data_IF_609234085577
#
_entry.id   IF_609234085577
#
_cell.length_a   1.000
_cell.length_b   1.000
_cell.length_c   1.000
_cell.angle_alpha   90.00
_cell.angle_beta   90.00
_cell.angle_gamma   90.00
#
_symmetry.space_group_name_H-M   'P 1'
#
loop_
_entity.id
_entity.type
_entity.pdbx_description
1 polymer ?
#
# COMPACT_ATOMS: atom_id res chain seq x y z
N UNK A 1 10.99 5.05 63.19
CA UNK A 1 10.36 6.50 63.05
C UNK A 1 11.29 7.39 61.70
N UNK A 2 11.12 8.25 61.06
CA UNK A 2 9.54 7.63 59.86
C UNK A 2 9.62 8.05 58.41
N UNK A 3 9.08 8.03 57.92
CA UNK A 3 8.50 7.67 56.03
C UNK A 3 9.26 8.34 55.72
N UNK A 4 9.61 9.07 54.43
CA UNK A 4 9.68 9.63 53.38
C UNK A 4 9.34 8.78 51.97
N UNK A 5 8.14 8.37 51.86
CA UNK A 5 7.67 8.58 49.90
C UNK A 5 7.32 9.82 48.98
N UNK A 6 8.12 10.39 48.23
CA UNK A 6 7.46 10.74 47.48
C UNK A 6 8.13 10.72 45.97
N UNK A 7 7.63 9.65 45.13
CA UNK A 7 8.34 9.36 43.76
C UNK A 7 7.02 10.22 43.07
N UNK A 8 8.06 11.06 42.41
CA UNK A 8 7.06 11.36 40.79
C UNK A 8 7.77 12.10 39.94
N UNK A 9 7.70 10.71 39.09
CA UNK A 9 8.45 10.58 37.28
C UNK A 9 7.78 11.63 36.34
N UNK A 10 8.59 12.54 36.09
CA UNK A 10 7.80 13.65 34.69
C UNK A 10 7.73 12.16 33.36
N UNK A 11 6.53 11.90 33.12
CA UNK A 11 6.19 11.67 32.09
C UNK A 11 7.62 11.37 30.77
N UNK A 12 7.80 10.54 30.76
CA UNK A 12 8.45 10.00 29.11
C UNK A 12 7.78 10.30 28.09
N UNK A 13 7.24 10.92 27.32
CA UNK A 13 6.85 11.26 25.61
C UNK A 13 7.68 10.10 25.42
N UNK A 14 6.73 8.96 24.80
CA UNK A 14 7.29 8.01 23.77
C UNK A 14 7.55 8.68 22.50
N UNK A 15 8.60 8.65 22.12
CA UNK A 15 8.88 9.34 20.31
C UNK A 15 8.12 8.66 19.37
N UNK A 16 7.11 8.47 18.65
CA UNK A 16 6.92 7.88 17.95
C UNK A 16 8.12 7.46 16.66
N UNK A 17 8.68 6.00 16.61
CA UNK A 17 9.65 5.77 15.88
C UNK A 17 9.35 5.88 14.33
N UNK A 18 10.25 6.54 13.08
CA UNK A 18 9.67 6.78 12.28
C UNK A 18 10.09 5.54 11.34
N UNK A 19 9.48 4.37 10.55
CA UNK A 19 10.18 3.43 9.87
C UNK A 19 10.98 3.96 8.22
N UNK A 20 12.48 3.44 8.76
CA UNK A 20 13.30 3.81 7.02
C UNK A 20 13.56 2.14 6.21
N UNK A 21 13.58 2.34 5.05
CA UNK A 21 14.05 1.26 4.33
C UNK A 21 15.76 1.29 3.95
N UNK A 22 16.48 0.84 4.08
CA UNK A 22 17.99 1.23 2.90
C UNK A 22 18.35 -0.28 2.84
N UNK A 23 18.25 -0.51 1.14
CA UNK A 23 19.21 -1.80 1.16
C UNK A 23 21.02 -2.11 0.95
N UNK A 24 21.04 -3.04 1.74
CA UNK A 24 22.37 -3.75 1.51
C UNK A 24 22.79 -3.70 -0.28
N UNK A 25 24.20 -3.77 -0.23
CA UNK A 25 24.75 -3.65 -1.63
C UNK A 25 23.91 -5.01 -2.64
N UNK A 26 23.94 -4.07 -3.90
CA UNK A 26 23.89 -4.85 -5.26
C UNK A 26 24.38 -6.27 -5.00
N UNK A 27 24.49 -7.58 -5.12
CA UNK A 27 24.61 -8.96 -5.61
C UNK A 27 23.56 -9.99 -5.56
N UNK A 28 23.24 -9.93 -5.20
CA UNK A 28 21.86 -10.91 -5.49
C UNK A 28 20.50 -10.78 -5.16
N UNK A 29 19.60 -10.18 -6.40
CA UNK A 29 18.15 -11.11 -7.00
C UNK A 29 18.41 -10.30 -8.27
N UNK A 30 17.11 -11.02 -8.93
CA UNK A 30 16.85 -10.83 -10.11
C UNK A 30 15.96 -10.07 -10.13
N UNK A 31 15.97 -8.98 -10.74
CA UNK A 31 14.47 -8.10 -10.94
C UNK A 31 13.46 -8.83 -11.48
N UNK A 32 12.12 -8.48 -10.93
CA UNK A 32 11.06 -9.76 -11.42
C UNK A 32 9.48 -8.68 -11.34
N UNK A 33 9.49 -7.38 -12.01
CA UNK A 33 8.33 -7.08 -12.33
C UNK A 33 7.39 -7.69 -13.32
N UNK A 34 7.16 -8.38 -13.12
CA UNK A 34 6.25 -9.86 -13.93
C UNK A 34 4.99 -8.87 -14.10
N UNK A 35 5.15 -8.02 -15.09
CA UNK A 35 3.97 -6.85 -16.04
C UNK A 35 4.29 -8.16 -16.70
N UNK A 36 2.51 -9.30 -17.39
CA UNK A 36 2.27 -10.08 -18.28
C UNK A 36 0.96 -8.80 -18.54
N UNK A 37 1.86 -7.85 -19.62
CA UNK A 37 0.48 -7.43 -20.91
C UNK A 37 0.44 -8.56 -21.44
N UNK A 38 -1.01 -8.53 -21.60
CA UNK A 38 -1.30 -9.08 -22.72
C UNK A 38 -1.16 -8.80 -23.41
N UNK A 39 -0.69 -9.84 -24.58
CA UNK A 39 0.30 -8.92 -25.97
C UNK A 39 -0.80 -8.42 -26.88
N UNK A 40 -2.34 -8.56 -26.82
CA UNK A 40 -3.41 -8.25 -27.52
C UNK A 40 -4.07 -6.54 -26.44
N UNK A 41 -3.67 -6.59 -25.75
CA UNK A 41 -4.03 -5.07 -25.24
C UNK A 41 -3.15 -4.13 -25.38
N UNK A 42 -1.73 -4.11 -25.87
CA UNK A 42 -0.72 -3.51 -26.37
C UNK A 42 -0.74 -2.75 -27.46
N UNK A 43 -1.97 -3.22 -28.35
CA UNK A 43 -2.40 -2.34 -29.77
C UNK A 43 -3.27 -1.03 -29.66
N UNK A 44 -3.78 -0.88 -28.08
CA UNK A 44 -4.83 -0.07 -27.49
C UNK A 44 -4.81 0.87 -26.58
N UNK A 45 -3.95 0.63 -25.86
CA UNK A 45 -3.50 1.45 -24.64
C UNK A 45 -3.21 2.97 -25.06
N UNK A 46 -3.96 3.59 -24.34
CA UNK A 46 -3.78 5.30 -24.23
C UNK A 46 -2.91 5.57 -23.63
N UNK A 47 -1.91 6.72 -23.73
CA UNK A 47 -0.27 7.04 -22.75
C UNK A 47 -0.45 6.68 -21.43
N UNK A 48 -1.74 7.22 -20.96
CA UNK A 48 -1.82 7.11 -19.71
C UNK A 48 -1.95 5.59 -19.08
N UNK A 49 -2.29 4.54 -19.71
CA UNK A 49 -1.91 3.38 -19.69
C UNK A 49 -0.55 2.70 -19.45
N UNK A 50 0.15 3.14 -20.43
CA UNK A 50 1.67 3.61 -20.45
C UNK A 50 2.71 3.75 -19.49
N UNK A 51 2.25 4.93 -19.42
CA UNK A 51 3.14 5.73 -18.19
C UNK A 51 2.78 5.00 -16.48
N UNK A 52 1.75 4.70 -16.48
CA UNK A 52 1.27 3.96 -15.24
C UNK A 52 1.92 2.57 -15.38
N UNK A 53 2.52 1.56 -16.33
CA UNK A 53 3.28 0.36 -16.23
C UNK A 53 4.29 1.09 -16.30
N UNK A 54 4.96 2.32 -16.74
CA UNK A 54 6.45 2.27 -16.31
C UNK A 54 6.73 2.64 -14.48
N UNK A 55 5.56 3.04 -14.14
CA UNK A 55 5.54 3.34 -12.40
C UNK A 55 5.90 2.40 -11.81
N UNK A 56 5.79 1.42 -11.96
CA UNK A 56 5.58 -0.01 -11.59
C UNK A 56 7.64 -0.58 -10.92
N UNK A 57 8.29 0.10 -11.61
CA UNK A 57 9.61 -0.09 -11.35
C UNK A 57 10.13 0.59 -10.33
N UNK A 58 9.66 0.72 -9.21
CA UNK A 58 10.05 2.09 -7.89
C UNK A 58 10.40 1.02 -6.89
N UNK A 59 11.18 1.50 -6.15
CA UNK A 59 11.59 1.00 -4.77
C UNK A 59 10.95 2.06 -3.92
N UNK A 60 9.71 1.29 -2.89
CA UNK A 60 9.07 1.96 -2.14
C UNK A 60 9.83 2.78 -0.53
N UNK A 61 10.22 3.78 -0.37
CA UNK A 61 10.33 3.97 0.96
C UNK A 61 9.00 4.40 1.73
N UNK A 62 8.32 3.26 2.73
CA UNK A 62 6.85 3.55 3.31
C UNK A 62 7.18 3.91 4.74
N UNK A 63 6.63 5.04 5.21
CA UNK A 63 6.40 5.30 6.85
C UNK A 63 4.57 5.22 7.22
N UNK A 64 4.72 4.57 8.19
CA UNK A 64 3.15 4.48 8.44
C UNK A 64 3.08 4.76 10.44
N UNK A 65 2.29 6.26 10.82
CA UNK A 65 2.55 6.36 11.55
C UNK A 65 0.50 6.70 11.97
N UNK A 66 0.49 6.70 13.45
CA UNK A 66 -0.88 7.14 13.82
C UNK A 66 -1.21 8.92 13.88
N UNK A 67 -2.20 9.34 13.08
CA UNK A 67 -2.72 10.73 13.21
C UNK A 67 -2.58 11.33 14.08
N UNK A 68 -1.60 12.14 14.38
CA UNK A 68 -1.21 13.41 15.58
C UNK A 68 -2.22 13.92 16.08
N UNK A 69 -3.07 14.38 14.89
CA UNK A 69 -4.11 14.79 15.73
C UNK A 69 -5.72 14.79 15.65
N UNK A 70 -5.64 12.72 15.46
CA UNK A 70 -6.95 12.66 15.00
C UNK A 70 -7.29 11.62 16.61
N UNK A 71 -8.24 11.94 17.83
CA UNK A 71 -8.53 11.11 18.54
C UNK A 71 -8.89 9.56 18.34
N UNK A 72 -9.25 9.36 16.82
CA UNK A 72 -9.33 8.25 16.78
C UNK A 72 -8.00 7.62 16.26
N UNK A 73 -7.33 6.43 16.71
CA UNK A 73 -5.87 6.15 16.88
C UNK A 73 -6.10 5.11 16.24
N UNK A 74 -6.95 4.35 15.16
CA UNK A 74 -7.50 3.62 14.03
C UNK A 74 -6.80 4.33 13.00
N UNK A 75 -7.08 5.77 12.59
CA UNK A 75 -6.61 6.62 11.46
C UNK A 75 -5.29 6.68 10.98
N UNK A 76 -4.31 6.07 10.15
CA UNK A 76 -2.95 6.41 10.51
C UNK A 76 -2.53 7.43 9.02
N UNK A 77 -1.67 7.80 9.40
CA UNK A 77 -1.20 8.29 7.87
C UNK A 77 0.28 7.47 7.47
N UNK A 78 0.58 7.15 6.15
CA UNK A 78 1.01 6.41 5.05
C UNK A 78 1.45 7.19 4.21
N UNK A 79 2.87 7.65 4.58
CA UNK A 79 3.65 8.46 3.64
C UNK A 79 4.49 7.02 2.67
N UNK A 80 4.59 7.59 1.55
CA UNK A 80 5.39 6.87 0.16
C UNK A 80 6.51 7.48 -0.40
N UNK A 81 7.26 7.10 -0.36
CA UNK A 81 8.63 8.29 -0.90
C UNK A 81 9.06 6.73 -2.22
N UNK A 82 8.33 7.35 -3.13
CA UNK A 82 8.90 6.89 -4.58
C UNK A 82 9.96 6.88 -5.34
N UNK A 83 10.97 5.81 -4.82
CA UNK A 83 12.68 6.31 -5.31
C UNK A 83 12.41 5.43 -7.15
N UNK A 84 12.55 5.98 -8.06
CA UNK A 84 12.69 5.92 -9.17
C UNK A 84 14.37 5.48 -9.43
N UNK A 85 14.56 3.93 -9.78
CA UNK A 85 15.96 3.61 -10.53
C UNK A 85 16.97 4.87 -11.12
N UNK A 86 17.89 5.22 -10.57
CA UNK A 86 18.96 5.98 -11.37
C UNK A 86 18.86 7.22 -10.76
N UNK A 87 18.62 7.63 -9.34
CA UNK A 87 18.85 8.89 -8.24
C UNK A 87 18.11 9.86 -8.41
N UNK A 88 16.96 9.64 -9.39
CA UNK A 88 16.20 10.73 -9.70
C UNK A 88 14.76 10.33 -8.50
N UNK A 89 14.73 11.55 -7.85
CA UNK A 89 13.67 11.79 -6.97
C UNK A 89 12.28 11.47 -7.38
N UNK A 90 11.64 10.10 -7.12
CA UNK A 90 10.15 9.85 -7.71
C UNK A 90 9.11 11.52 -6.72
N UNK A 91 8.02 10.35 -6.79
CA UNK A 91 6.59 10.79 -6.12
C UNK A 91 6.78 10.89 -4.93
N UNK A 92 6.37 11.53 -3.76
CA UNK A 92 5.72 11.29 -2.89
C UNK A 92 4.03 10.95 -2.17
N UNK A 93 3.92 9.87 -1.73
CA UNK A 93 2.24 9.61 -1.82
C UNK A 93 2.28 9.69 0.07
N UNK A 94 1.04 11.05 -0.06
CA UNK A 94 0.59 11.06 1.87
C UNK A 94 -0.97 10.96 1.79
N UNK A 95 -1.14 9.77 2.66
CA UNK A 95 -2.85 9.45 2.34
C UNK A 95 -2.58 8.99 3.98
N UNK A 96 -4.15 9.17 4.41
CA UNK A 96 -5.07 9.27 5.37
C UNK A 96 -6.35 8.37 5.06
N UNK A 97 -5.92 6.99 6.29
CA UNK A 97 -6.56 5.83 6.19
C UNK A 97 -8.22 6.24 6.51
N UNK A 98 -8.62 7.71 6.44
CA UNK A 98 -9.98 8.32 6.63
C UNK A 98 -11.42 7.84 5.93
N UNK A 99 -10.94 7.86 4.34
CA UNK A 99 -11.67 7.41 3.73
C UNK A 99 -12.47 9.28 2.83
N UNK A 100 -11.31 10.20 3.43
CA UNK A 100 -12.01 11.45 2.76
C UNK A 100 -11.00 11.67 1.84
N UNK A 101 -11.92 12.16 0.73
CA UNK A 101 -11.44 12.94 -0.68
C UNK A 101 -10.56 14.51 -0.13
N UNK A 102 -9.12 14.27 -0.99
CA UNK A 102 -8.30 15.07 -0.88
C UNK A 102 -7.15 15.43 -1.79
N UNK A 103 -7.63 16.60 -2.63
CA UNK A 103 -6.73 17.21 -4.25
C UNK A 103 -5.60 17.43 -3.59
N UNK A 104 -4.87 16.65 -4.40
CA UNK A 104 -3.08 16.93 -5.02
C UNK A 104 -2.70 17.01 -6.16
N UNK A 105 -1.79 18.07 -5.91
CA UNK A 105 -1.52 18.17 -7.52
C UNK A 105 0.10 17.24 -7.81
N UNK A 106 -0.32 15.91 -8.77
CA UNK A 106 1.02 15.41 -9.02
C UNK A 106 1.94 15.52 -10.27
N UNK A 107 2.68 15.51 -10.08
CA UNK A 107 3.89 15.66 -11.23
C UNK A 107 3.85 15.45 -12.18
N UNK A 108 3.30 14.02 -12.55
CA UNK A 108 3.04 12.90 -13.87
C UNK A 108 1.62 13.01 -14.05
N UNK A 109 0.82 12.82 -12.81
CA UNK A 109 -0.80 12.62 -12.89
C UNK A 109 -1.59 13.85 -12.66
N UNK A 110 -0.81 15.12 -12.84
CA UNK A 110 -1.76 16.35 -12.78
C UNK A 110 -2.52 16.64 -10.93
N UNK A 111 -3.65 17.02 -11.75
CA UNK A 111 -4.58 17.21 -10.13
C UNK A 111 -5.21 16.16 -10.49
N UNK A 112 -5.37 15.78 -9.03
CA UNK A 112 -6.05 14.45 -8.83
C UNK A 112 -6.51 14.61 -7.25
N UNK A 113 -7.63 13.66 -7.34
CA UNK A 113 -8.43 13.89 -5.93
C UNK A 113 -8.31 11.98 -5.42
N UNK A 114 -7.70 11.96 -4.19
CA UNK A 114 -7.61 10.76 -3.41
C UNK A 114 -8.12 10.90 -2.22
N UNK A 115 -8.41 9.30 -2.12
CA UNK A 115 -9.09 9.08 -0.34
C UNK A 115 -8.56 7.57 -0.20
N UNK A 116 -8.08 6.73 0.64
CA UNK A 116 -7.64 5.70 0.95
C UNK A 116 -8.20 5.54 2.58
N UNK A 117 -8.30 3.96 2.78
CA UNK A 117 -8.58 3.38 3.87
C UNK A 117 -8.38 2.28 3.76
N UNK A 118 -8.44 1.53 5.37
CA UNK A 118 -8.53 -0.13 5.90
C UNK A 118 -9.64 -0.61 5.21
N UNK A 119 -9.41 -1.89 5.14
CA UNK A 119 -10.59 -3.18 4.85
C UNK A 119 -10.21 -4.06 5.39
N UNK A 120 -11.20 -4.29 6.15
CA UNK A 120 -11.17 -6.05 7.48
C UNK A 120 -11.92 -7.53 5.99
N UNK A 121 -11.59 -8.01 6.95
CA UNK A 121 -11.81 -9.00 5.95
C UNK A 121 -13.46 -9.87 5.76
N UNK A 122 -13.82 -10.61 4.50
CA UNK A 122 -15.22 -10.66 4.50
C UNK A 122 -14.91 -12.39 3.83
N UNK A 123 -15.90 -13.58 4.28
CA UNK A 123 -15.41 -14.94 3.59
C UNK A 123 -16.34 -14.92 2.60
N UNK A 124 -15.76 -15.34 1.31
CA UNK A 124 -16.46 -15.48 0.05
C UNK A 124 -17.25 -16.91 0.19
N UNK A 125 -17.85 -17.22 -0.76
CA UNK A 125 -18.61 -18.61 -1.19
C UNK A 125 -17.84 -19.86 -0.61
N UNK A 126 -16.76 -20.15 -0.79
CA UNK A 126 -15.56 -21.05 -0.32
C UNK A 126 -14.97 -20.99 1.24
N UNK A 127 -15.94 -19.95 1.94
CA UNK A 127 -15.41 -19.34 3.25
C UNK A 127 -13.92 -18.86 3.44
N UNK A 128 -13.48 -18.78 2.14
CA UNK A 128 -11.99 -18.12 2.52
C UNK A 128 -12.19 -16.24 2.96
N UNK A 129 -11.04 -15.83 3.58
CA UNK A 129 -11.61 -14.58 3.78
C UNK A 129 -10.65 -13.66 2.90
N UNK A 130 -10.88 -12.80 2.41
CA UNK A 130 -10.21 -11.96 1.63
C UNK A 130 -10.79 -10.69 1.70
N UNK A 131 -9.82 -9.30 1.58
CA UNK A 131 -10.21 -7.75 1.09
C UNK A 131 -11.75 -7.57 0.95
N UNK A 132 -12.81 -7.08 1.79
CA UNK A 132 -13.94 -6.72 1.93
C UNK A 132 -14.13 -5.29 0.96
N UNK A 133 -13.66 -5.58 -0.65
CA UNK A 133 -13.74 -4.28 -1.19
C UNK A 133 -15.13 -3.75 -1.71
N UNK A 134 -15.38 -2.20 -1.56
CA UNK A 134 -16.14 -1.79 -2.40
C UNK A 134 -15.93 -0.95 -3.40
N UNK A 135 -16.33 -1.56 -4.61
CA UNK A 135 -15.45 -1.06 -5.91
C UNK A 135 -15.62 -0.13 -6.34
N UNK A 136 -14.60 1.56 -6.35
CA UNK A 136 -14.80 2.94 -6.58
C UNK A 136 -14.66 2.81 -8.26
N UNK A 137 -14.08 1.80 -9.04
CA UNK A 137 -14.15 1.65 -10.13
C UNK A 137 -15.43 1.50 -11.35
N UNK A 138 -15.64 2.80 -11.88
CA UNK A 138 -16.80 2.82 -12.86
C UNK A 138 -16.83 1.92 -14.09
N UNK A 139 -16.11 0.90 -13.18
CA UNK A 139 -16.87 -0.35 -15.01
C UNK A 139 -17.01 -1.83 -14.80
N UNK A 140 -18.54 -1.99 -15.31
CA UNK A 140 -19.06 -3.40 -15.23
C UNK A 140 -18.47 -4.58 -15.82
N UNK A 141 -17.78 -4.75 -14.64
CA UNK A 141 -16.97 -6.27 -15.04
C UNK A 141 -16.31 -6.61 -13.68
N UNK A 142 -16.91 -8.60 -13.73
CA UNK A 142 -16.80 -8.45 -12.32
C UNK A 142 -14.87 -8.93 -12.20
N UNK A 143 -14.30 -9.13 -13.27
CA UNK A 143 -12.80 -9.02 -13.47
C UNK A 143 -12.21 -8.54 -12.62
N UNK A 144 -12.84 -6.84 -12.41
CA UNK A 144 -12.08 -5.45 -11.60
C UNK A 144 -12.15 -6.18 -10.12
N UNK A 145 -13.34 -6.31 -9.72
CA UNK A 145 -13.70 -6.71 -8.14
C UNK A 145 -13.05 -8.08 -7.49
N UNK A 146 -13.24 -8.93 -8.37
CA UNK A 146 -11.74 -10.04 -8.20
C UNK A 146 -10.57 -10.17 -8.74
N UNK A 147 -9.94 -9.34 -9.27
CA UNK A 147 -8.55 -9.25 -9.32
C UNK A 147 -8.49 -8.16 -8.12
N UNK A 148 -8.90 -6.87 -7.89
CA UNK A 148 -8.86 -6.27 -6.66
C UNK A 148 -8.49 -7.27 -5.14
N UNK A 149 -9.46 -8.05 -5.14
CA UNK A 149 -9.93 -8.93 -3.65
C UNK A 149 -8.75 -10.04 -3.61
N UNK A 150 -8.21 -10.45 -4.57
CA UNK A 150 -6.80 -11.09 -4.96
C UNK A 150 -6.92 -12.51 -5.80
N UNK A 151 -8.44 -12.87 -5.84
CA UNK A 151 -8.70 -14.06 -6.36
C UNK A 151 -8.28 -14.50 -7.57
N UNK A 152 -7.77 -13.66 -8.48
CA UNK A 152 -7.36 -13.56 -9.70
C UNK A 152 -6.15 -13.13 -10.25
N UNK A 153 -5.41 -13.85 -11.21
CA UNK A 153 -4.65 -12.90 -11.93
C UNK A 153 -5.16 -12.05 -12.86
N UNK A 154 -4.51 -11.28 -13.80
CA UNK A 154 -4.99 -10.28 -14.99
C UNK A 154 -5.16 -11.29 -15.91
N UNK A 155 -4.35 -12.38 -16.00
CA UNK A 155 -5.04 -13.34 -16.77
C UNK A 155 -6.20 -14.16 -16.79
N UNK A 156 -6.76 -13.55 -15.44
CA UNK A 156 -8.04 -14.47 -14.83
C UNK A 156 -7.62 -15.73 -14.40
N UNK A 157 -6.47 -16.16 -14.59
CA UNK A 157 -5.99 -17.59 -13.50
C UNK A 157 -6.27 -17.27 -12.11
N UNK A 158 -6.87 -18.18 -11.40
CA UNK A 158 -7.02 -18.45 -9.79
C UNK A 158 -5.91 -18.47 -8.96
N UNK A 159 -5.71 -17.57 -8.07
CA UNK A 159 -4.87 -17.82 -7.04
C UNK A 159 -5.43 -17.38 -5.39
N UNK A 160 -4.34 -18.19 -4.68
CA UNK A 160 -4.28 -18.04 -3.33
C UNK A 160 -4.64 -16.65 -2.57
N UNK A 161 -3.78 -15.83 -3.65
CA UNK A 161 -4.00 -14.12 -3.40
C UNK A 161 -3.51 -13.66 -1.77
N UNK A 162 -4.32 -12.74 -1.76
CA UNK A 162 -3.50 -11.80 0.06
C UNK A 162 -3.44 -13.17 0.94
N UNK A 163 -2.20 -12.98 2.12
CA UNK A 163 -2.33 -13.44 3.57
C UNK A 163 -3.09 -12.59 4.45
N UNK A 164 -3.88 -12.97 5.08
CA UNK A 164 -5.06 -12.59 5.82
C UNK A 164 -4.24 -12.59 7.44
N UNK A 165 -3.30 -11.16 7.49
CA UNK A 165 -2.23 -11.30 8.89
C UNK A 165 -3.47 -10.78 9.91
N UNK A 166 -2.96 -11.44 11.29
CA UNK A 166 -4.16 -11.20 12.20
C UNK A 166 -3.72 -9.66 12.93
N UNK A 167 -4.51 -9.18 13.43
CA UNK A 167 -5.27 -7.42 13.59
C UNK A 167 -5.91 -7.54 14.15
N UNK A 168 -5.65 -6.68 15.52
CA UNK A 168 -6.41 -6.35 16.82
C UNK A 168 -7.74 -5.78 16.50
N UNK A 169 -8.47 -6.02 17.30
CA UNK A 169 -10.00 -4.81 16.97
C UNK A 169 -9.48 -3.35 16.74
N UNK A 170 -10.22 -2.78 16.33
CA UNK A 170 -9.86 -0.95 15.87
C UNK A 170 -9.75 -0.56 14.82
N UNK A 171 -9.58 -1.37 13.92
CA UNK A 171 -9.55 -1.14 12.16
C UNK A 171 -10.77 -1.41 11.22
N UNK A 172 -11.76 -1.42 11.93
CA UNK A 172 -12.98 -1.61 11.41
C UNK A 172 -14.11 -3.04 11.88
N UNK A 173 -15.02 -3.07 11.50
CA UNK A 173 -15.72 -4.26 11.85
C UNK A 173 -15.76 -5.55 10.47
N UNK A 174 -15.47 -6.60 10.95
CA UNK A 174 -15.18 -7.73 9.59
C UNK A 174 -14.61 -9.03 10.53
N UNK A 175 -14.10 -9.60 9.69
CA UNK A 175 -13.19 -10.82 10.03
C UNK A 175 -11.87 -10.33 9.77
N UNK A 176 -10.69 -11.18 10.30
CA UNK A 176 -9.07 -10.83 10.18
C UNK A 176 -8.84 -10.45 8.90
N UNK A 177 -7.70 -10.20 9.37
CA UNK A 177 -7.38 -9.28 7.70
C UNK A 177 -6.93 -7.83 7.95
N UNK A 178 -6.14 -6.93 7.53
CA UNK A 178 -5.67 -5.56 7.35
C UNK A 178 -5.41 -5.66 5.91
N UNK A 179 -6.21 -4.40 4.80
CA UNK A 179 -5.56 -4.16 3.53
C UNK A 179 -5.89 -2.99 3.93
N UNK A 180 -5.20 -2.36 2.39
CA UNK A 180 -5.18 -1.02 2.15
C UNK A 180 -6.04 -0.81 0.99
N UNK A 181 -7.05 -0.14 1.27
CA UNK A 181 -7.63 0.44 -0.71
C UNK A 181 -7.68 2.16 -0.60
N UNK A 182 -7.28 1.95 -1.77
CA UNK A 182 -6.71 3.66 -2.18
C UNK A 182 -7.33 3.76 -3.64
N UNK A 183 -8.03 4.84 -4.07
CA UNK A 183 -9.01 5.35 -4.50
C UNK A 183 -8.22 6.84 -5.24
N UNK A 184 -7.78 7.14 -6.67
CA UNK A 184 -7.61 7.92 -6.99
C UNK A 184 -8.38 8.52 -8.47
N UNK A 185 -8.79 9.60 -9.02
CA UNK A 185 -9.60 9.95 -9.60
C UNK A 185 -8.97 11.55 -10.25
N UNK A 186 -8.87 11.32 -11.66
CA UNK A 186 -8.17 12.74 -12.13
C UNK A 186 -9.29 13.95 -12.04
N UNK A 187 -9.19 14.86 -11.67
CA UNK A 187 -9.72 16.47 -11.80
C UNK A 187 -9.49 17.07 -13.42
N UNK A 188 -8.84 16.79 -13.89
CA UNK A 188 -8.17 17.24 -15.45
C UNK A 188 -9.01 16.01 -16.30
N UNK A 189 -8.94 15.21 -16.02
CA UNK A 189 -9.45 13.53 -17.26
C UNK A 189 -10.19 12.63 -16.57
N UNK A 190 -10.43 11.68 -17.49
CA UNK A 190 -11.31 10.47 -17.38
C UNK A 190 -10.74 9.28 -16.56
N UNK A 191 -9.73 9.15 -16.17
CA UNK A 191 -8.55 8.28 -15.41
C UNK A 191 -8.91 8.10 -14.68
N UNK A 192 -9.26 6.78 -13.66
CA UNK A 192 -9.05 6.46 -12.10
C UNK A 192 -7.95 5.41 -12.32
N UNK A 193 -7.19 5.19 -10.86
CA UNK A 193 -6.71 4.62 -10.22
C UNK A 193 -7.36 4.01 -9.01
N UNK A 194 -7.81 2.63 -8.89
CA UNK A 194 -7.97 2.21 -7.88
C UNK A 194 -7.01 0.59 -7.28
N UNK A 195 -6.90 0.71 -6.03
CA UNK A 195 -5.73 -0.04 -5.60
C UNK A 195 -5.70 -0.81 -4.04
N UNK A 196 -5.63 -2.03 -4.27
CA UNK A 196 -5.86 -2.69 -3.40
C UNK A 196 -4.24 -3.14 -2.63
N UNK A 197 -3.79 -2.66 -1.33
CA UNK A 197 -2.50 -3.18 -0.97
C UNK A 197 -2.32 -4.49 0.62
N UNK A 198 -2.03 -5.36 0.27
CA UNK A 198 -1.32 -6.59 1.17
C UNK A 198 -0.16 -7.50 1.31
N UNK A 199 0.03 -8.60 1.56
CA UNK A 199 1.04 -9.39 1.21
C UNK A 199 0.71 -10.55 0.62
N UNK A 200 1.45 -11.56 -0.06
CA UNK A 200 1.28 -12.18 -1.12
C UNK A 200 2.57 -13.70 -0.41
N UNK A 201 1.99 -14.44 -0.71
CA UNK A 201 3.15 -15.72 -0.62
C UNK A 201 3.87 -16.25 -2.23
N UNK A 202 4.43 -15.41 -2.39
CA UNK A 202 4.90 -16.24 -3.79
C UNK A 202 6.42 -16.99 -4.03
N UNK A 203 6.71 -18.03 -4.11
CA UNK A 203 7.47 -18.54 -4.49
C UNK A 203 8.20 -19.43 -2.96
N UNK A 204 6.72 -19.31 -1.96
CA UNK A 204 7.71 -19.52 -0.44
C UNK A 204 7.86 -18.37 0.39
N UNK A 205 8.35 -17.36 -0.74
CA UNK A 205 8.43 -16.15 0.16
C UNK A 205 7.19 -14.71 0.51
N UNK A 206 7.25 -14.27 1.18
CA UNK A 206 6.47 -13.08 1.44
C UNK A 206 6.62 -11.75 1.00
N UNK A 207 5.86 -11.43 0.11
CA UNK A 207 5.64 -9.80 -0.17
C UNK A 207 4.79 -9.31 -0.09
N UNK A 208 5.21 -7.78 -0.31
CA UNK A 208 4.08 -6.85 -0.26
C UNK A 208 3.80 -6.09 -1.74
N UNK A 209 2.48 -6.41 -1.65
CA UNK A 209 1.77 -6.23 -3.05
C UNK A 209 0.51 -5.27 -3.01
N UNK A 210 0.73 -4.84 -4.26
CA UNK A 210 -0.44 -3.47 -4.74
C UNK A 210 -0.88 -4.46 -5.79
N UNK A 211 -2.31 -4.24 -6.25
CA UNK A 211 -3.26 -4.97 -7.12
C UNK A 211 -3.72 -3.50 -7.49
N UNK A 212 -3.48 -3.16 -8.53
CA UNK A 212 -4.26 -1.61 -9.42
C UNK A 212 -4.85 -2.13 -10.48
N UNK A 213 -5.73 -1.10 -10.49
CA UNK A 213 -6.64 -0.94 -11.53
C UNK A 213 -6.91 0.10 -12.22
N UNK A 214 -6.24 0.43 -13.30
CA UNK A 214 -6.46 1.94 -13.93
C UNK A 214 -7.43 1.54 -15.25
N UNK A 215 -8.25 2.60 -15.06
CA UNK A 215 -9.20 2.58 -15.77
C UNK A 215 -9.13 4.41 -16.53
N UNK A 216 -9.83 4.30 -17.65
CA UNK A 216 -9.90 5.75 -18.59
C UNK A 216 -10.89 4.82 -19.45
N UNK A 217 -11.51 6.13 -19.84
CA UNK A 217 -12.94 6.14 -21.24
C UNK A 217 -13.42 4.77 -21.21
N UNK A 218 -13.59 3.94 -20.31
CA UNK A 218 -14.48 2.72 -20.46
C UNK A 218 -13.58 1.42 -20.81
N UNK A 219 -12.23 2.05 -20.58
CA UNK A 219 -11.21 0.48 -20.69
C UNK A 219 -10.19 0.43 -19.56
N UNK A 220 -10.01 -0.83 -19.07
CA UNK A 220 -8.67 -0.93 -18.07
C UNK A 220 -7.95 -1.93 -18.35
N UNK A 221 -6.74 -1.46 -17.30
CA UNK A 221 -5.55 -2.41 -17.20
C UNK A 221 -5.20 -2.86 -15.92
N UNK A 222 -4.84 -4.42 -15.61
CA UNK A 222 -4.89 -5.03 -14.49
C UNK A 222 -3.07 -4.97 -14.27
N UNK A 223 -2.24 -4.21 -13.14
CA UNK A 223 -1.37 -4.60 -12.64
C UNK A 223 -1.16 -4.67 -11.59
N UNK A 224 -0.51 -5.97 -11.32
CA UNK A 224 0.07 -6.15 -9.48
C UNK A 224 1.56 -5.79 -9.58
N UNK A 225 2.06 -5.37 -8.68
CA UNK A 225 3.21 -4.93 -8.35
C UNK A 225 3.87 -5.43 -7.24
N UNK A 226 4.27 -5.94 -7.16
CA UNK A 226 5.39 -7.28 -5.88
C UNK A 226 6.01 -6.26 -5.38
N UNK A 227 6.98 -6.27 -4.39
CA UNK A 227 7.75 -5.74 -3.45
C UNK A 227 8.51 -6.62 -2.09
N UNK A 228 9.96 -6.74 -2.47
CA UNK A 228 10.11 -7.33 -1.51
C UNK A 228 10.12 -6.59 0.26
N UNK A 229 9.73 -7.27 0.86
CA UNK A 229 9.46 -6.68 2.48
C UNK A 229 10.38 -6.58 3.08
N UNK A 230 11.28 -5.56 3.40
CA UNK A 230 11.97 -5.95 4.62
C UNK A 230 11.42 -5.15 5.58
N UNK A 231 11.57 -5.52 7.01
CA UNK A 231 10.94 -4.74 8.23
C UNK A 231 11.71 -4.24 9.31
N UNK A 232 11.77 -2.99 9.70
CA UNK A 232 12.36 -1.95 10.07
C UNK A 232 13.82 -2.51 11.11
N UNK A 233 14.34 -2.18 11.13
CA UNK A 233 15.68 -2.78 11.74
C UNK A 233 14.83 -1.73 13.14
N UNK A 234 15.22 -2.36 14.67
CA UNK A 234 15.64 -2.22 15.65
C UNK A 234 16.36 -0.84 15.68
N UNK A 235 16.45 0.73 16.02
CA UNK A 235 16.82 1.71 16.35
C UNK A 235 18.32 1.17 16.51
N UNK A 236 19.58 0.95 16.02
CA UNK A 236 20.80 1.20 16.81
C UNK A 236 20.85 2.71 17.41
N UNK A 237 21.05 2.45 19.16
CA UNK A 237 21.47 3.44 20.14
C UNK A 237 22.84 3.38 19.67
N UNK A 238 22.83 4.64 18.80
CA UNK A 238 24.75 4.95 18.91
C UNK A 238 25.29 5.75 20.32
N UNK A 239 24.47 5.42 20.93
CA UNK A 239 24.86 5.53 22.25
C UNK A 239 26.33 4.42 23.55
N UNK A 240 26.19 3.55 22.89
CA UNK A 240 26.67 2.53 23.34
C UNK A 240 28.34 2.01 22.69
N UNK A 241 28.84 3.63 21.88
CA UNK A 241 30.12 3.62 21.94
C UNK A 241 30.90 4.76 22.70
N UNK A 242 29.91 5.23 23.17
CA UNK A 242 31.47 6.02 24.89
C UNK A 242 31.25 5.35 25.73
N UNK A 243 32.14 3.88 25.82
CA UNK A 243 33.43 2.78 26.60
C UNK A 243 34.50 3.44 26.61
N UNK A 244 34.59 4.50 27.71
CA UNK A 244 35.47 4.96 28.79
C UNK A 244 36.98 5.20 27.72
#
# INVERSE_FOLDING_TARGET
MANNRTGTSPTKRTPCSPWYCTVPTLSKLPSAIKLTPCAQQQQGLSWFMRTTLAWVSVTLNTKQYQSPDNPDKNIQHIDVDNIVTGGVQGTSELRITDWKKREHNDTIFGRVEGQSRFLRGSKDASGKVRPNVEICTNIDDEKIGRFLRGEIKADGTEVEGFLVDPVGEGFGEGEDGLWLQSYVESLDSSWTAEQVWGFETIDGERYHTRRVVCANNGEYVLARLVYTFVPPQPEQNDDDDIAY
#
